data_IF_704822509106
#
_entry.id   IF_704822509106
#
_cell.length_a   1.000
_cell.length_b   1.000
_cell.length_c   1.000
_cell.angle_alpha   90.00
_cell.angle_beta   90.00
_cell.angle_gamma   90.00
#
_symmetry.space_group_name_H-M   'P 1'
#
loop_
_entity.id
_entity.type
_entity.pdbx_description
1 polymer ?
#
# COMPACT_ATOMS: atom_id res chain seq x y z
N UNK A 1 31.85 3.89 -10.60
CA UNK A 1 30.50 3.41 -11.02
C UNK A 1 29.55 4.05 -10.27
N UNK A 2 28.42 4.21 -11.30
CA UNK A 2 27.04 5.39 -11.56
C UNK A 2 26.50 4.74 -9.88
N UNK A 3 26.36 5.84 -9.41
CA UNK A 3 25.36 5.45 -8.03
C UNK A 3 24.09 5.63 -8.57
N UNK A 4 22.94 4.40 -8.40
CA UNK A 4 21.62 4.74 -8.66
C UNK A 4 20.76 4.79 -7.39
N UNK A 5 19.83 5.48 -7.24
CA UNK A 5 18.50 5.75 -6.19
C UNK A 5 18.20 4.02 -5.27
N UNK A 6 17.32 3.45 -6.70
CA UNK A 6 16.71 2.44 -6.45
C UNK A 6 18.17 0.86 -5.37
N UNK A 7 18.94 0.71 -5.96
CA UNK A 7 19.77 -0.19 -5.55
C UNK A 7 20.23 0.61 -4.54
N UNK A 8 20.77 1.98 -3.79
CA UNK A 8 20.92 2.42 -2.83
C UNK A 8 19.78 2.47 -1.69
N UNK A 9 18.76 2.55 -2.14
CA UNK A 9 17.60 2.93 -1.08
C UNK A 9 17.71 1.36 -0.68
N UNK A 10 17.37 0.26 -1.35
CA UNK A 10 17.38 -1.01 -0.87
C UNK A 10 18.70 -1.62 -0.61
N UNK A 11 20.12 -1.53 -0.62
CA UNK A 11 20.81 -1.64 -0.01
C UNK A 11 20.66 -0.92 1.54
N UNK A 12 20.60 0.42 1.54
CA UNK A 12 19.92 1.00 2.95
C UNK A 12 19.33 0.00 4.05
N UNK A 13 18.37 -0.46 3.18
CA UNK A 13 16.71 -0.90 3.89
C UNK A 13 17.47 -2.20 4.58
N UNK A 14 18.25 -2.90 3.98
CA UNK A 14 19.12 -4.47 4.16
C UNK A 14 19.81 -4.32 5.99
N UNK A 15 19.92 -3.12 6.13
CA UNK A 15 21.61 -2.65 6.93
C UNK A 15 20.26 -3.03 8.55
N UNK A 16 21.00 -3.73 9.28
CA UNK A 16 20.37 -3.70 10.98
C UNK A 16 19.89 -2.68 11.88
N UNK A 17 18.90 -2.59 11.67
CA UNK A 17 18.92 -1.36 12.94
C UNK A 17 18.47 0.18 11.79
N UNK A 18 18.42 -0.20 10.51
CA UNK A 18 18.62 1.26 9.97
C UNK A 18 16.91 1.72 9.86
N UNK A 19 16.49 2.22 10.26
CA UNK A 19 14.69 2.13 10.08
C UNK A 19 14.28 3.14 9.03
N UNK A 20 13.17 2.71 7.95
CA UNK A 20 12.79 4.16 7.16
C UNK A 20 13.07 5.22 7.24
N UNK A 21 12.35 5.89 8.60
CA UNK A 21 12.58 6.95 8.78
C UNK A 21 13.63 7.99 8.67
N UNK A 22 15.06 6.90 9.33
CA UNK A 22 16.43 7.29 9.16
C UNK A 22 16.96 7.14 7.40
N UNK A 23 16.36 6.24 6.47
CA UNK A 23 16.89 6.00 5.43
C UNK A 23 16.44 7.21 4.69
N UNK A 24 15.02 7.54 4.79
CA UNK A 24 14.29 9.16 4.32
C UNK A 24 15.47 10.06 4.22
N UNK A 25 15.91 10.18 5.63
CA UNK A 25 16.55 11.59 6.22
C UNK A 25 17.91 11.36 5.81
N UNK A 26 18.72 10.30 5.67
CA UNK A 26 19.66 9.96 5.28
C UNK A 26 19.88 10.43 3.62
N UNK A 27 18.75 10.13 2.85
CA UNK A 27 18.37 10.45 1.47
C UNK A 27 18.32 11.78 1.27
N UNK A 28 17.59 12.39 2.15
CA UNK A 28 17.26 13.82 1.97
C UNK A 28 18.49 14.99 1.80
N UNK A 29 19.96 14.20 2.69
CA UNK A 29 20.69 15.16 2.35
C UNK A 29 21.53 15.37 1.53
N UNK A 30 21.37 14.18 0.45
CA UNK A 30 21.97 14.26 -0.88
C UNK A 30 21.07 15.19 -1.71
N UNK A 31 21.63 16.38 -2.24
CA UNK A 31 21.33 16.68 -3.54
C UNK A 31 21.32 15.89 -4.88
N UNK A 32 22.62 15.35 -5.12
CA UNK A 32 22.82 14.88 -6.45
C UNK A 32 23.93 13.80 -6.02
N UNK A 33 23.18 12.03 -6.54
CA UNK A 33 23.96 11.02 -6.21
C UNK A 33 25.16 11.16 -7.28
N UNK A 34 25.60 11.56 -8.15
CA UNK A 34 26.62 12.36 -9.29
C UNK A 34 27.71 12.37 -8.72
N UNK A 35 27.47 13.38 -7.55
CA UNK A 35 27.86 13.98 -6.55
C UNK A 35 29.12 12.95 -5.63
N UNK A 36 28.76 12.06 -5.25
CA UNK A 36 28.78 10.96 -4.28
C UNK A 36 30.19 9.94 -4.90
N UNK A 37 30.97 8.94 -4.00
CA UNK A 37 31.39 7.78 -4.53
C UNK A 37 30.45 7.23 -3.35
N UNK A 38 30.21 5.54 -3.51
CA UNK A 38 29.78 4.79 -2.27
C UNK A 38 30.53 5.09 -1.26
N UNK A 39 31.82 4.91 -1.20
CA UNK A 39 32.63 5.70 -0.10
C UNK A 39 32.23 6.69 0.84
N UNK A 40 32.04 7.91 -0.29
CA UNK A 40 31.60 9.48 0.33
C UNK A 40 30.24 8.76 1.26
N UNK A 41 29.41 8.12 1.09
CA UNK A 41 28.10 8.18 0.94
C UNK A 41 27.67 7.09 2.40
N UNK A 42 28.93 5.92 2.48
CA UNK A 42 29.38 5.77 3.67
C UNK A 42 29.72 6.05 4.96
N UNK A 43 30.57 7.40 4.54
CA UNK A 43 30.99 8.50 5.46
C UNK A 43 30.16 9.24 5.76
N UNK A 44 29.14 10.39 4.68
CA UNK A 44 28.54 10.85 4.93
C UNK A 44 27.27 10.59 6.31
N UNK A 45 26.45 9.38 5.67
CA UNK A 45 25.43 8.66 6.45
C UNK A 45 25.97 7.92 7.76
N UNK A 46 27.37 8.16 8.24
CA UNK A 46 27.79 7.76 9.56
C UNK A 46 27.47 6.25 9.36
N UNK A 47 27.82 5.35 8.09
CA UNK A 47 27.09 3.70 8.42
C UNK A 47 28.02 3.04 8.92
N UNK A 48 29.49 3.39 9.47
CA UNK A 48 30.84 2.62 10.07
C UNK A 48 29.65 2.41 11.37
N UNK A 49 28.69 3.13 11.67
CA UNK A 49 28.57 3.10 13.00
C UNK A 49 27.07 1.45 13.35
N UNK A 50 27.39 0.52 11.94
CA UNK A 50 26.44 0.26 11.92
C UNK A 50 26.87 -1.17 11.03
N UNK A 51 27.72 -0.92 9.99
CA UNK A 51 28.40 -1.77 9.46
C UNK A 51 29.46 -1.24 9.30
N UNK A 52 30.51 -2.53 8.46
CA UNK A 52 31.62 -2.46 7.58
C UNK A 52 31.84 -2.04 6.43
N UNK A 53 32.92 -1.18 5.95
CA UNK A 53 32.51 -0.30 4.10
C UNK A 53 32.48 -1.62 2.92
N UNK A 54 33.02 -3.26 3.43
CA UNK A 54 33.31 -4.43 2.61
C UNK A 54 31.89 -4.59 2.67
N UNK A 55 31.60 -4.59 3.95
CA UNK A 55 30.16 -4.96 4.16
C UNK A 55 28.83 -4.87 3.27
N UNK A 56 29.08 -2.86 3.14
CA UNK A 56 28.21 -1.90 2.80
C UNK A 56 28.04 -2.21 1.33
N UNK A 57 29.65 -2.48 0.61
CA UNK A 57 29.43 -2.64 -1.10
C UNK A 57 29.38 -3.87 -1.37
N UNK A 58 29.29 -4.81 -0.47
CA UNK A 58 29.02 -5.92 -1.28
C UNK A 58 27.36 -6.07 -1.09
N UNK A 59 26.66 -5.21 -0.32
CA UNK A 59 24.82 -5.57 0.14
C UNK A 59 24.54 -4.72 -1.00
N UNK A 60 26.04 -3.66 -1.37
CA UNK A 60 25.10 -2.66 -2.51
C UNK A 60 24.74 -3.24 -4.09
N UNK A 61 25.91 -3.94 -4.47
CA UNK A 61 26.30 -4.87 -5.39
C UNK A 61 25.55 -5.48 -5.39
N UNK A 62 24.83 -6.31 -4.44
CA UNK A 62 23.80 -7.19 -4.65
C UNK A 62 22.93 -6.96 -4.91
N UNK A 63 22.94 -5.36 -4.22
CA UNK A 63 21.32 -4.81 -4.74
C UNK A 63 20.93 -4.42 -5.98
N UNK A 64 22.12 -3.69 -6.68
CA UNK A 64 21.90 -3.36 -8.08
C UNK A 64 21.59 -4.75 -8.65
N UNK A 65 21.82 -6.24 -8.29
CA UNK A 65 21.77 -7.21 -8.93
C UNK A 65 20.28 -7.62 -9.44
N UNK A 66 19.75 -7.51 -7.89
CA UNK A 66 18.14 -7.69 -7.20
C UNK A 66 17.60 -6.95 -8.44
N UNK A 67 17.70 -5.53 -8.45
CA UNK A 67 16.79 -4.53 -8.76
C UNK A 67 16.71 -4.59 -10.02
N UNK A 68 17.82 -5.27 -11.21
CA UNK A 68 18.19 -5.83 -12.54
C UNK A 68 17.12 -6.74 -12.68
N UNK A 69 17.15 -7.86 -11.89
CA UNK A 69 15.91 -8.88 -11.63
C UNK A 69 14.65 -8.76 -11.63
N UNK A 70 14.61 -8.06 -10.84
CA UNK A 70 13.19 -7.03 -10.90
C UNK A 70 12.33 -6.88 -11.86
N UNK A 71 13.55 -5.70 -12.88
CA UNK A 71 12.86 -4.98 -13.44
C UNK A 71 13.00 -5.95 -15.20
N UNK A 72 13.49 -7.09 -15.08
CA UNK A 72 13.70 -8.30 -15.96
C UNK A 72 12.38 -9.07 -16.18
N UNK A 73 11.96 -9.16 -14.57
CA UNK A 73 10.20 -9.94 -14.24
C UNK A 73 9.52 -8.94 -14.29
N UNK A 74 9.47 -7.24 -14.97
CA UNK A 74 8.36 -7.13 -15.37
C UNK A 74 7.82 -5.98 -14.06
N UNK A 75 8.70 -5.62 -13.43
CA UNK A 75 8.64 -4.80 -11.85
C UNK A 75 8.92 -3.85 -11.77
N UNK A 76 7.98 -2.73 -11.57
CA UNK A 76 8.14 -1.27 -11.94
C UNK A 76 8.54 -1.10 -10.00
N UNK A 77 9.43 -0.16 -10.09
CA UNK A 77 10.81 0.38 -8.75
C UNK A 77 10.14 1.84 -8.93
N UNK A 78 9.40 2.12 -7.97
CA UNK A 78 8.90 3.74 -7.48
C UNK A 78 9.85 3.86 -6.53
N UNK A 79 10.67 5.27 -6.09
CA UNK A 79 11.13 5.74 -4.80
C UNK A 79 10.49 7.28 -5.11
N UNK A 80 10.77 7.72 -3.67
CA UNK A 80 9.79 8.79 -3.70
C UNK A 80 11.15 10.13 -3.91
N UNK A 81 12.39 10.10 -4.23
CA UNK A 81 13.22 10.79 -4.11
C UNK A 81 13.46 10.87 -5.55
N UNK A 82 13.30 10.18 -6.93
CA UNK A 82 13.16 10.49 -8.08
C UNK A 82 11.99 11.03 -8.68
N UNK A 83 12.20 12.06 -9.60
CA UNK A 83 10.98 12.61 -10.63
C UNK A 83 10.72 12.01 -11.46
N UNK A 84 10.45 10.97 -11.59
CA UNK A 84 10.13 9.76 -12.43
C UNK A 84 8.38 9.88 -13.08
N UNK A 85 7.84 9.58 -14.25
CA UNK A 85 6.76 9.74 -14.85
C UNK A 85 5.37 9.01 -13.84
N UNK A 86 5.38 9.16 -12.88
CA UNK A 86 4.57 8.40 -11.76
C UNK A 86 3.84 9.74 -10.95
N UNK A 87 3.27 10.80 -11.90
CA UNK A 87 2.54 11.85 -10.88
C UNK A 87 1.60 11.09 -9.87
N UNK A 88 0.99 10.28 -10.06
CA UNK A 88 0.26 10.38 -9.10
C UNK A 88 0.33 9.83 -8.09
N UNK A 89 1.20 8.32 -7.60
CA UNK A 89 1.54 8.08 -6.61
C UNK A 89 2.22 9.18 -5.84
N UNK A 90 3.08 10.41 -6.07
CA UNK A 90 3.55 11.12 -6.34
C UNK A 90 2.89 12.43 -5.13
N UNK A 91 1.82 12.44 -6.40
CA UNK A 91 0.73 13.91 -6.15
C UNK A 91 -0.02 13.04 -5.20
N UNK A 92 -0.97 11.70 -5.13
CA UNK A 92 -1.62 11.47 -4.15
C UNK A 92 -0.54 10.87 -3.01
N UNK A 93 0.21 10.74 -2.82
CA UNK A 93 0.91 10.19 -1.53
C UNK A 93 1.61 11.50 -1.12
N UNK A 94 2.05 12.64 -1.94
CA UNK A 94 2.88 13.63 -1.08
C UNK A 94 1.97 15.07 -1.22
N UNK A 95 0.95 15.46 -2.03
CA UNK A 95 0.19 16.68 -2.22
C UNK A 95 -1.13 16.59 -1.26
N UNK A 96 -1.35 15.44 -0.54
CA UNK A 96 -2.40 15.48 0.27
C UNK A 96 -1.62 15.06 1.92
N UNK A 97 -0.41 14.81 1.78
CA UNK A 97 -0.16 14.53 3.24
C UNK A 97 1.18 15.34 3.17
N UNK A 98 1.08 16.51 3.40
CA UNK A 98 2.55 17.12 3.69
C UNK A 98 3.07 17.15 5.21
N UNK A 99 2.39 16.44 6.04
CA UNK A 99 2.68 16.46 7.68
C UNK A 99 3.59 15.43 7.94
N UNK A 100 3.67 13.75 6.81
CA UNK A 100 3.94 12.52 7.45
C UNK A 100 4.88 11.77 5.69
N UNK A 101 5.73 13.02 5.69
CA UNK A 101 6.78 12.07 4.47
C UNK A 101 7.34 11.01 5.23
N UNK A 102 8.13 10.80 6.37
CA UNK A 102 9.09 9.63 6.92
C UNK A 102 7.51 8.59 7.05
N UNK A 103 6.40 8.91 7.07
CA UNK A 103 6.09 7.45 7.33
C UNK A 103 5.83 7.02 5.76
N UNK A 104 5.89 7.40 4.81
CA UNK A 104 6.09 6.98 3.22
C UNK A 104 6.87 5.50 3.47
N UNK A 105 6.50 4.76 2.62
CA UNK A 105 7.52 3.67 1.79
C UNK A 105 8.77 4.06 1.17
N UNK A 106 9.89 3.80 1.09
CA UNK A 106 10.75 4.60 0.85
C UNK A 106 11.19 4.17 -1.20
N UNK A 107 10.51 3.12 -0.98
CA UNK A 107 10.46 2.42 -2.14
C UNK A 107 9.03 2.03 -2.53
N UNK A 108 8.69 1.58 -3.68
CA UNK A 108 7.58 0.66 -3.97
C UNK A 108 7.96 -0.37 -4.92
N UNK A 109 7.25 -1.36 -4.83
CA UNK A 109 7.56 -2.51 -6.04
C UNK A 109 6.32 -2.41 -6.19
N UNK A 110 5.57 -2.83 -8.06
CA UNK A 110 4.87 -2.89 -8.64
C UNK A 110 4.66 -3.81 -9.73
N UNK A 111 3.68 -4.51 -10.33
CA UNK A 111 3.79 -5.20 -11.16
C UNK A 111 2.12 -5.14 -11.41
N UNK A 112 1.94 -5.03 -13.06
CA UNK A 112 0.86 -4.85 -13.66
C UNK A 112 1.13 -5.33 -14.90
N UNK A 113 0.08 -6.28 -15.59
CA UNK A 113 0.00 -6.48 -17.01
C UNK A 113 -0.89 -5.76 -18.48
N UNK A 114 -1.11 -4.69 -17.90
CA UNK A 114 -2.04 -3.71 -18.68
C UNK A 114 -1.03 -2.36 -18.67
N UNK A 115 -1.13 -1.79 -19.33
CA UNK A 115 -0.69 -0.39 -19.27
C UNK A 115 -1.45 0.59 -18.90
N UNK A 116 -1.73 0.53 -17.63
CA UNK A 116 -2.81 1.08 -16.77
C UNK A 116 -1.83 2.47 -16.56
N UNK A 117 -2.26 3.46 -16.89
CA UNK A 117 -1.74 4.47 -16.33
C UNK A 117 -2.21 4.81 -15.20
N UNK A 118 -1.86 5.24 -14.17
CA UNK A 118 -2.27 5.07 -12.72
C UNK A 118 -2.58 6.42 -12.82
N UNK A 119 -2.17 7.33 -13.49
CA UNK A 119 -2.35 8.79 -13.55
C UNK A 119 -4.01 8.98 -13.46
N UNK A 120 -4.51 8.30 -14.57
CA UNK A 120 -6.31 8.21 -15.03
C UNK A 120 -7.38 8.04 -13.42
N UNK A 121 -6.01 7.79 -12.23
CA UNK A 121 -7.03 7.24 -11.32
C UNK A 121 -7.70 7.95 -10.28
N UNK A 122 -9.10 8.77 -10.43
CA UNK A 122 -9.46 10.06 -9.56
C UNK A 122 -10.36 9.51 -8.31
N UNK A 123 -10.92 8.33 -8.33
CA UNK A 123 -11.99 8.02 -7.11
C UNK A 123 -11.25 6.39 -6.89
N UNK A 124 -10.73 6.98 -5.91
CA UNK A 124 -9.78 5.27 -4.88
C UNK A 124 -10.70 4.86 -4.24
N UNK A 125 -11.30 3.53 -3.42
CA UNK A 125 -11.29 3.59 -2.02
C UNK A 125 -10.89 1.98 -1.46
N UNK A 126 -10.50 2.00 -0.53
CA UNK A 126 -10.10 1.20 0.67
C UNK A 126 -11.23 0.48 1.11
N UNK A 127 -11.46 -0.79 0.68
CA UNK A 127 -12.09 -1.60 1.35
C UNK A 127 -11.95 -3.14 2.42
N UNK A 128 -12.19 -2.60 3.61
CA UNK A 128 -11.58 -3.36 4.66
C UNK A 128 -12.20 -3.93 5.53
N UNK A 129 -12.07 -5.13 6.24
CA UNK A 129 -12.60 -5.96 7.37
C UNK A 129 -12.01 -7.49 7.91
N UNK A 130 -13.05 -7.73 8.49
CA UNK A 130 -12.63 -9.11 9.28
C UNK A 130 -12.22 -10.58 8.12
N UNK A 131 -11.23 -11.20 8.18
CA UNK A 131 -10.74 -12.48 8.07
C UNK A 131 -11.96 -13.08 8.17
N UNK A 132 -12.68 -13.58 8.85
CA UNK A 132 -14.02 -13.98 9.11
C UNK A 132 -15.21 -13.50 8.95
N UNK A 133 -16.03 -12.92 7.80
CA UNK A 133 -17.15 -11.89 7.43
C UNK A 133 -18.26 -13.12 8.24
N UNK A 134 -19.55 -12.19 8.24
CA UNK A 134 -20.69 -13.13 8.46
C UNK A 134 -21.10 -12.62 6.65
N UNK A 135 -22.13 -13.33 6.69
CA UNK A 135 -23.53 -13.54 5.44
C UNK A 135 -23.85 -11.90 4.61
N UNK A 136 -23.64 -11.07 6.04
CA UNK A 136 -24.11 -9.71 5.55
C UNK A 136 -23.17 -9.14 5.13
N UNK A 137 -22.43 -9.09 5.74
CA UNK A 137 -20.81 -8.48 5.33
C UNK A 137 -20.00 -8.66 3.73
N UNK A 138 -20.48 -10.19 3.84
CA UNK A 138 -20.29 -10.39 1.98
C UNK A 138 -20.95 -9.70 1.08
N UNK A 139 -22.33 -10.22 1.22
CA UNK A 139 -23.46 -9.41 0.90
C UNK A 139 -23.26 -7.81 0.52
N UNK A 140 -23.27 -6.73 1.69
CA UNK A 140 -23.18 -5.55 1.46
C UNK A 140 -21.36 -5.12 1.22
N UNK A 141 -20.38 -6.48 1.16
CA UNK A 141 -19.47 -5.71 0.48
C UNK A 141 -19.35 -5.63 -1.28
N UNK A 142 -20.17 -6.88 -1.83
CA UNK A 142 -20.39 -7.31 -3.04
C UNK A 142 -21.37 -5.87 -3.88
N UNK A 143 -22.00 -5.80 -3.08
CA UNK A 143 -22.89 -4.36 -4.01
C UNK A 143 -22.41 -3.24 -3.57
N UNK A 144 -21.55 -2.59 -2.41
CA UNK A 144 -20.43 -1.33 -2.63
C UNK A 144 -19.83 -1.44 -3.75
N UNK A 145 -19.01 -2.20 -3.75
CA UNK A 145 -18.32 -2.79 -5.07
C UNK A 145 -18.32 -2.73 -6.19
N UNK A 146 -19.71 -3.43 -6.57
CA UNK A 146 -20.93 -3.43 -7.82
C UNK A 146 -20.63 -2.09 -7.79
N UNK A 147 -21.36 -1.21 -7.06
CA UNK A 147 -21.54 0.44 -7.03
C UNK A 147 -20.51 1.14 -7.81
N UNK A 148 -19.53 0.82 -6.98
CA UNK A 148 -18.07 1.61 -7.15
C UNK A 148 -17.66 1.33 -8.53
N UNK A 149 -17.75 0.17 -9.19
CA UNK A 149 -17.24 -0.50 -10.13
C UNK A 149 -17.97 0.35 -11.47
N UNK A 150 -19.42 0.75 -11.01
CA UNK A 150 -20.17 1.27 -12.12
C UNK A 150 -19.81 2.82 -11.71
N UNK A 151 -19.26 3.42 -11.37
CA UNK A 151 -18.51 4.80 -10.71
C UNK A 151 -17.38 5.06 -11.66
N UNK A 152 -17.24 3.94 -11.67
CA UNK A 152 -15.61 3.96 -12.50
C UNK A 152 -14.27 3.91 -11.61
N UNK A 153 -15.22 3.79 -10.47
CA UNK A 153 -13.63 3.75 -8.59
C UNK A 153 -12.98 2.58 -8.72
N UNK A 154 -11.36 2.63 -8.33
CA UNK A 154 -10.63 2.08 -8.46
C UNK A 154 -10.67 1.21 -6.86
N UNK A 155 -10.77 -0.09 -6.50
CA UNK A 155 -10.71 -0.63 -5.42
C UNK A 155 -9.37 -0.68 -4.64
N UNK A 156 -9.00 -0.73 -3.30
CA UNK A 156 -7.74 -1.09 -3.27
C UNK A 156 -8.14 -1.76 -1.76
N UNK A 157 -7.54 -3.05 -1.84
CA UNK A 157 -7.87 -3.95 -0.43
C UNK A 157 -6.25 -4.73 -0.02
N UNK A 158 -6.38 -5.66 0.80
CA UNK A 158 -4.69 -6.26 1.03
C UNK A 158 -4.59 -7.57 1.01
N UNK A 159 -5.54 -8.11 0.00
CA UNK A 159 -5.75 -9.27 -0.28
C UNK A 159 -5.51 -10.22 0.99
N UNK A 160 -5.61 -10.28 1.85
CA UNK A 160 -6.55 -11.11 3.15
C UNK A 160 -7.12 -11.99 3.09
N UNK A 161 -7.80 -13.30 3.45
CA UNK A 161 -8.78 -13.62 3.47
C UNK A 161 -10.28 -12.70 4.06
N UNK A 162 -11.36 -13.33 3.69
CA UNK A 162 -12.07 -12.61 3.86
C UNK A 162 -13.03 -11.55 3.06
N UNK A 163 -12.98 -10.46 3.90
CA UNK A 163 -13.45 -9.11 3.20
C UNK A 163 -12.52 -8.91 1.86
N UNK A 164 -11.17 -8.65 2.13
CA UNK A 164 -10.50 -8.51 1.24
C UNK A 164 -10.67 -9.03 -0.20
N UNK A 165 -10.63 -10.59 0.34
CA UNK A 165 -10.56 -11.50 -0.81
C UNK A 165 -11.96 -11.15 -1.52
N UNK A 166 -13.25 -10.93 -1.04
CA UNK A 166 -14.67 -11.01 -1.42
C UNK A 166 -14.10 -9.00 -2.34
N UNK A 167 -13.89 -8.20 -2.20
CA UNK A 167 -13.94 -7.14 -2.32
C UNK A 167 -13.25 -6.87 -3.56
N UNK A 168 -11.86 -8.09 -3.77
CA UNK A 168 -10.87 -8.14 -4.83
C UNK A 168 -11.64 -8.79 -5.90
N UNK A 169 -12.89 -10.16 -5.61
CA UNK A 169 -13.05 -10.97 -6.31
C UNK A 169 -14.22 -10.50 -6.95
N UNK A 170 -15.03 -9.56 -6.37
CA UNK A 170 -15.90 -9.22 -7.02
C UNK A 170 -15.49 -8.13 -8.10
N UNK A 171 -14.21 -7.24 -7.97
CA UNK A 171 -13.92 -6.45 -8.78
C UNK A 171 -13.71 -7.15 -10.11
N UNK A 172 -12.68 -8.08 -9.92
CA UNK A 172 -12.65 -8.92 -10.96
C UNK A 172 -13.31 -9.48 -11.77
N UNK A 173 -14.36 -10.44 -11.05
CA UNK A 173 -15.72 -10.51 -11.60
C UNK A 173 -16.29 -9.50 -12.54
N UNK A 174 -16.48 -8.43 -12.43
CA UNK A 174 -16.82 -7.68 -12.89
C UNK A 174 -16.60 -6.67 -14.39
N UNK A 175 -14.90 -7.34 -14.38
CA UNK A 175 -13.75 -6.69 -14.97
C UNK A 175 -13.57 -5.26 -14.79
N UNK A 176 -13.21 -4.85 -13.64
CA UNK A 176 -12.87 -3.60 -13.48
C UNK A 176 -11.41 -3.61 -12.39
N UNK A 177 -11.23 -2.20 -12.04
CA UNK A 177 -9.31 -2.49 -11.79
C UNK A 177 -9.36 -2.19 -10.25
N UNK A 178 -8.36 -3.56 -9.62
CA UNK A 178 -8.12 -3.29 -7.90
C UNK A 178 -7.01 -2.99 -7.83
N UNK A 179 -5.99 -2.62 -7.10
CA UNK A 179 -4.90 -2.56 -6.22
C UNK A 179 -4.85 -3.56 -4.70
N UNK A 180 -4.12 -4.48 -5.09
CA UNK A 180 -3.67 -4.95 -3.43
C UNK A 180 -2.29 -5.12 -3.29
N UNK A 181 -2.59 -4.33 -2.24
CA UNK A 181 -1.45 -4.24 -1.32
C UNK A 181 -0.93 -5.17 -0.25
N UNK A 182 0.41 -5.62 -0.74
CA UNK A 182 0.78 -7.12 -0.41
C UNK A 182 1.88 -6.58 1.12
N UNK A 183 2.00 -7.55 1.72
CA UNK A 183 2.43 -7.55 2.99
C UNK A 183 3.95 -8.43 2.74
N UNK A 184 4.17 -8.70 2.01
CA UNK A 184 5.08 -9.33 1.35
C UNK A 184 5.88 -9.21 -0.07
N UNK A 185 7.24 -9.61 -0.33
CA UNK A 185 7.66 -9.59 -1.75
C UNK A 185 6.75 -9.70 -2.94
N UNK A 186 6.87 -9.45 -4.24
CA UNK A 186 6.33 -9.89 -5.44
C UNK A 186 6.29 -10.93 -5.80
N UNK A 187 7.56 -11.93 -5.21
CA UNK A 187 7.89 -13.08 -5.39
C UNK A 187 6.86 -14.13 -5.03
N UNK A 188 6.27 -13.70 -3.76
CA UNK A 188 4.88 -14.79 -3.61
C UNK A 188 3.78 -13.71 -3.15
N UNK A 189 2.79 -14.73 -3.24
CA UNK A 189 1.44 -14.11 -2.30
C UNK A 189 1.01 -14.86 -1.43
N UNK A 190 0.59 -14.20 -0.20
CA UNK A 190 -0.12 -14.33 0.68
C UNK A 190 -1.53 -14.00 1.05
N UNK A 191 -2.36 -14.45 1.79
CA UNK A 191 -2.27 -16.11 2.03
C UNK A 191 -2.43 -16.88 0.53
N UNK A 192 -1.29 -17.92 0.97
CA UNK A 192 -1.70 -18.92 -0.28
C UNK A 192 -2.97 -19.09 -1.29
N UNK A 193 -3.88 -19.53 -0.80
CA UNK A 193 -5.20 -19.80 -1.18
C UNK A 193 -5.74 -18.23 -2.13
N UNK A 194 -5.07 -17.12 -2.36
CA UNK A 194 -5.49 -16.09 -2.91
C UNK A 194 -4.72 -16.22 -4.22
N UNK A 195 -3.96 -17.41 -4.47
CA UNK A 195 -3.23 -17.07 -5.97
C UNK A 195 -3.63 -16.81 -7.03
N UNK A 196 -4.57 -17.33 -7.65
CA UNK A 196 -5.47 -17.51 -8.16
C UNK A 196 -6.45 -15.91 -8.66
N UNK A 197 -6.45 -15.52 -7.16
CA UNK A 197 -7.09 -13.82 -7.55
C UNK A 197 -6.10 -13.32 -7.74
N UNK A 198 -4.60 -13.30 -7.07
CA UNK A 198 -3.62 -12.37 -7.73
C UNK A 198 -3.58 -12.56 -9.23
N UNK A 199 -3.17 -13.54 -9.57
CA UNK A 199 -3.10 -13.88 -11.21
C UNK A 199 -4.38 -12.96 -11.83
N UNK A 200 -5.24 -12.80 -11.42
CA UNK A 200 -6.68 -12.55 -11.88
C UNK A 200 -6.94 -10.73 -12.17
N UNK A 201 -6.63 -10.61 -10.69
CA UNK A 201 -6.27 -9.23 -10.51
C UNK A 201 -4.98 -8.31 -11.96
N UNK A 202 -3.97 -9.22 -12.10
CA UNK A 202 -3.10 -8.73 -12.75
C UNK A 202 -3.46 -8.34 -14.50
N UNK A 203 -4.72 -9.00 -14.67
CA UNK A 203 -5.12 -8.65 -16.10
C UNK A 203 -5.54 -7.24 -16.27
N UNK A 204 -6.20 -6.62 -15.02
CA UNK A 204 -6.42 -5.17 -15.31
C UNK A 204 -6.14 -4.15 -13.74
N UNK A 205 -5.64 -4.91 -13.17
CA UNK A 205 -5.31 -4.18 -11.68
C UNK A 205 -3.46 -4.46 -11.11
N UNK A 206 -3.34 -4.30 -10.45
CA UNK A 206 -2.20 -4.03 -10.01
C UNK A 206 -2.06 -4.76 -8.37
N UNK A 207 -0.65 -5.36 -8.26
CA UNK A 207 0.04 -5.76 -7.08
C UNK A 207 1.14 -4.95 -6.64
N UNK A 208 1.02 -4.26 -5.64
CA UNK A 208 1.65 -3.77 -4.63
C UNK A 208 2.23 -3.84 -3.62
N UNK A 209 3.70 -3.81 -3.00
CA UNK A 209 4.47 -3.71 -1.98
C UNK A 209 5.29 -2.64 -1.67
N UNK A 210 5.75 -2.61 -0.61
CA UNK A 210 6.86 -1.80 -0.10
C UNK A 210 8.21 -2.95 0.24
N UNK A 211 7.73 -4.34 -0.27
CA UNK A 211 8.80 -5.05 0.71
C UNK A 211 9.57 -6.20 -0.67
N UNK A 212 10.44 -5.89 -0.61
CA UNK A 212 11.43 -6.64 -1.56
C UNK A 212 11.23 -8.73 -1.82
N UNK A 213 12.27 -8.86 -2.37
CA UNK A 213 11.61 -10.25 -2.94
C UNK A 213 12.53 -11.07 -1.67
N UNK A 214 11.79 -11.85 -1.62
CA UNK A 214 12.16 -13.28 -0.49
C UNK A 214 11.30 -12.96 1.35
N UNK A 215 10.95 -11.60 1.05
CA UNK A 215 10.83 -11.18 2.14
C UNK A 215 9.01 -11.86 2.27
N UNK A 216 8.50 -12.60 3.80
CA UNK A 216 7.29 -13.07 3.89
C UNK A 216 6.54 -12.17 4.42
N UNK A 217 5.36 -12.67 4.31
CA UNK A 217 4.32 -12.02 5.21
C UNK A 217 4.54 -12.28 6.92
N UNK A 218 4.67 -11.29 7.27
CA UNK A 218 4.40 -11.13 9.07
C UNK A 218 3.75 -10.43 9.75
N UNK A 219 3.40 -10.63 10.70
CA UNK A 219 2.02 -9.67 11.49
C UNK A 219 2.59 -8.34 11.61
N UNK A 220 3.78 -7.99 11.64
CA UNK A 220 4.13 -6.10 11.80
C UNK A 220 4.03 -6.03 10.41
N UNK A 221 4.51 -6.77 9.49
CA UNK A 221 4.09 -5.96 8.13
C UNK A 221 2.60 -5.86 7.18
N UNK A 222 2.07 -6.69 8.20
CA UNK A 222 0.88 -7.16 7.72
C UNK A 222 -0.30 -5.23 8.35
N UNK A 223 0.42 -5.31 9.75
CA UNK A 223 0.46 -3.86 10.06
C UNK A 223 0.74 -2.39 9.43
N UNK A 224 1.59 -2.89 9.49
CA UNK A 224 2.52 -1.90 8.55
C UNK A 224 1.86 -1.02 6.76
N UNK A 225 1.88 -2.46 6.36
CA UNK A 225 1.20 -2.05 4.74
C UNK A 225 -0.02 -1.21 4.92
N UNK A 226 -1.25 -1.42 5.89
CA UNK A 226 -2.35 -1.02 6.40
C UNK A 226 -2.16 0.42 5.99
N UNK A 227 -1.23 1.33 6.47
CA UNK A 227 -1.01 2.54 6.14
C UNK A 227 -0.64 2.94 4.56
N UNK A 228 -0.03 2.12 3.51
CA UNK A 228 -0.37 2.27 2.22
C UNK A 228 -1.77 2.14 2.02
N UNK A 229 -2.47 1.32 2.43
CA UNK A 229 -4.00 1.34 2.04
C UNK A 229 -4.72 2.36 2.18
N UNK A 230 -4.49 3.50 3.35
CA UNK A 230 -5.27 4.70 4.06
C UNK A 230 -4.58 5.56 3.17
N UNK A 231 -3.49 5.68 3.09
CA UNK A 231 -2.25 6.90 2.20
C UNK A 231 -3.15 6.93 0.51
N UNK A 232 -2.84 5.91 0.04
CA UNK A 232 -3.54 5.72 -1.46
C UNK A 232 -4.86 6.41 -1.60
N UNK A 233 -5.45 5.80 -0.96
CA UNK A 233 -6.74 5.89 -1.00
C UNK A 233 -8.14 7.82 -0.65
N UNK A 234 -9.15 7.52 -1.28
CA UNK A 234 -9.67 8.87 -0.85
C UNK A 234 -10.46 8.51 0.26
N UNK A 235 -11.40 7.70 0.09
CA UNK A 235 -12.12 7.03 1.18
C UNK A 235 -11.98 5.43 1.62
N UNK A 236 -12.39 5.51 2.38
CA UNK A 236 -12.16 3.79 3.53
C UNK A 236 -13.34 3.37 4.06
N UNK A 237 -13.86 2.38 3.40
CA UNK A 237 -14.91 1.31 4.04
C UNK A 237 -14.92 0.54 4.78
N UNK A 238 -14.66 0.73 5.60
CA UNK A 238 -14.72 -0.44 7.25
C UNK A 238 -16.52 -1.29 6.84
N UNK A 239 -15.87 -2.90 6.40
CA UNK A 239 -17.28 -3.12 6.41
C UNK A 239 -17.91 -3.94 7.85
N UNK A 240 -16.86 -5.14 8.65
CA UNK A 240 -16.80 -5.33 9.55
C UNK A 240 -15.35 -5.69 10.39
N UNK A 241 -15.45 -5.44 11.51
CA UNK A 241 -13.95 -5.61 12.15
C UNK A 241 -14.27 -5.39 13.95
N UNK A 242 -13.89 -6.37 14.50
CA UNK A 242 -13.66 -6.33 15.90
C UNK A 242 -12.83 -5.24 16.14
N UNK A 243 -12.74 -5.00 17.46
CA UNK A 243 -12.04 -4.18 17.91
C UNK A 243 -10.43 -4.06 17.85
N UNK A 244 -10.33 -5.23 18.41
CA UNK A 244 -9.05 -5.92 18.04
C UNK A 244 -7.99 -6.37 16.66
N UNK A 245 -9.05 -6.62 15.97
CA UNK A 245 -9.14 -6.66 14.40
C UNK A 245 -8.00 -6.24 13.37
N UNK A 246 -7.41 -6.60 12.56
CA UNK A 246 -6.22 -5.86 11.63
C UNK A 246 -6.72 -5.04 11.11
N UNK A 247 -7.73 -4.86 10.38
CA UNK A 247 -8.39 -3.61 9.93
C UNK A 247 -8.78 -2.30 10.81
N UNK A 248 -8.61 -2.20 11.76
CA UNK A 248 -8.02 -1.48 12.92
C UNK A 248 -7.07 -0.50 12.86
N UNK A 249 -6.05 -0.75 12.20
CA UNK A 249 -4.60 -0.18 11.87
C UNK A 249 -4.85 0.54 10.49
N UNK A 250 -5.65 -0.14 9.82
CA UNK A 250 -5.70 1.00 8.69
C UNK A 250 -6.42 2.03 8.80
N UNK A 251 -8.02 1.93 9.87
CA UNK A 251 -8.86 3.02 10.51
C UNK A 251 -7.65 4.09 11.34
N UNK A 252 -6.94 3.49 11.85
CA UNK A 252 -5.64 4.60 12.32
C UNK A 252 -5.41 5.22 11.96
N UNK A 253 -4.77 5.19 10.61
CA UNK A 253 -4.44 5.54 9.60
C UNK A 253 -5.10 6.50 8.63
N UNK A 254 -6.49 6.17 8.35
CA UNK A 254 -7.01 6.85 7.95
C UNK A 254 -7.71 7.99 8.52
N UNK A 255 -7.88 8.03 10.14
CA UNK A 255 -7.88 9.17 11.17
C UNK A 255 -6.51 9.94 10.79
N UNK A 256 -5.60 9.54 11.30
CA UNK A 256 -4.40 10.21 11.42
C UNK A 256 -4.14 11.49 9.57
N UNK A 257 -4.56 10.60 8.71
CA UNK A 257 -4.61 11.39 7.32
C UNK A 257 -5.61 11.89 6.99
N UNK A 258 -6.87 12.12 8.18
CA UNK A 258 -7.77 13.10 7.83
C UNK A 258 -8.84 12.09 6.81
N UNK A 259 -8.67 11.35 6.47
CA UNK A 259 -9.53 10.27 5.30
C UNK A 259 -10.91 10.28 5.82
N UNK A 260 -11.72 10.65 4.72
CA UNK A 260 -13.33 9.66 4.86
C UNK A 260 -13.63 8.33 5.18
N UNK A 261 -14.25 8.10 6.62
CA UNK A 261 -14.16 6.78 6.78
C UNK A 261 -15.93 6.71 6.76
N UNK A 262 -15.86 5.53 6.51
CA UNK A 262 -17.50 4.86 5.88
C UNK A 262 -17.42 4.05 6.64
N UNK A 263 -18.87 3.32 7.32
CA UNK A 263 -18.69 2.61 8.38
C UNK A 263 -19.93 1.63 8.20
N UNK A 264 -19.95 0.33 8.19
CA UNK A 264 -21.07 -0.19 7.71
C UNK A 264 -21.31 -0.55 9.27
N UNK A 265 -22.92 -0.29 9.79
CA UNK A 265 -23.68 -0.13 10.91
C UNK A 265 -24.12 -1.68 11.04
N UNK A 266 -23.33 -2.03 11.78
CA UNK A 266 -23.44 -3.64 11.86
C UNK A 266 -22.68 -4.00 13.43
N UNK A 267 -23.18 -4.84 14.33
CA UNK A 267 -22.81 -5.45 15.74
C UNK A 267 -21.83 -5.88 15.99
N UNK A 268 -20.59 -5.47 15.13
CA UNK A 268 -19.35 -5.93 15.51
C UNK A 268 -18.43 -4.71 16.21
N UNK A 269 -17.99 -5.03 17.27
CA UNK A 269 -17.02 -4.57 18.29
C UNK A 269 -16.28 -3.19 17.56
N UNK A 270 -15.54 -3.51 16.39
CA UNK A 270 -14.67 -2.31 15.49
C UNK A 270 -15.79 -1.38 15.40
N UNK A 271 -16.68 -2.17 14.70
CA UNK A 271 -17.60 -1.10 13.72
C UNK A 271 -18.24 -0.22 15.52
N UNK A 272 -19.15 -0.76 15.98
CA UNK A 272 -19.20 0.40 17.05
C UNK A 272 -18.47 1.15 17.69
N UNK A 273 -16.69 0.77 17.88
CA UNK A 273 -16.01 1.98 18.51
C UNK A 273 -15.60 2.52 17.21
N UNK A 274 -15.84 2.65 16.25
CA UNK A 274 -15.89 3.86 14.95
C UNK A 274 -17.35 4.48 14.78
N UNK A 275 -18.55 4.05 15.25
CA UNK A 275 -19.59 4.84 14.94
C UNK A 275 -19.91 5.61 16.32
N UNK A 276 -19.39 5.19 17.09
CA UNK A 276 -19.50 5.91 19.08
C UNK A 276 -18.15 6.95 18.97
N UNK A 277 -17.04 6.68 18.43
CA UNK A 277 -15.55 7.25 19.23
C UNK A 277 -15.00 8.20 18.25
N UNK A 278 -15.48 8.02 16.96
CA UNK A 278 -15.03 8.82 15.62
C UNK A 278 -15.81 9.67 15.06
N UNK A 279 -15.39 10.74 15.39
CA UNK A 279 -15.29 12.29 14.36
C UNK A 279 -15.59 11.98 12.48
N UNK A 280 -16.29 12.60 11.92
CA UNK A 280 -16.16 12.32 10.75
C UNK A 280 -16.28 11.24 10.04
N UNK A 281 -17.28 10.25 10.53
CA UNK A 281 -17.44 8.90 9.57
C UNK A 281 -18.75 8.80 9.21
N UNK A 282 -18.86 8.16 8.07
CA UNK A 282 -20.29 8.33 7.01
C UNK A 282 -20.88 7.00 7.74
N UNK A 283 -21.43 6.74 8.17
CA UNK A 283 -22.50 5.61 9.08
C UNK A 283 -23.10 5.26 7.93
N UNK A 284 -23.35 3.87 7.69
CA UNK A 284 -24.36 3.35 6.80
C UNK A 284 -25.13 2.07 7.10
N UNK A 285 -26.70 1.61 6.72
CA UNK A 285 -26.98 0.69 6.91
C UNK A 285 -27.08 -0.71 6.05
N UNK A 286 -27.40 -0.10 4.78
CA UNK A 286 -27.68 -0.37 3.48
C UNK A 286 -27.01 -0.28 2.45
N UNK A 287 -27.09 -0.77 1.10
CA UNK A 287 -26.48 -0.16 -0.01
C UNK A 287 -27.51 1.31 -0.34
N UNK A 288 -28.39 0.86 -0.20
CA UNK A 288 -29.56 2.41 -0.69
C UNK A 288 -28.94 3.80 -0.11
N UNK A 289 -28.53 3.51 1.59
CA UNK A 289 -28.01 4.67 2.29
C UNK A 289 -26.77 4.75 1.74
N UNK A 290 -26.14 3.66 1.73
CA UNK A 290 -24.63 4.23 0.86
C UNK A 290 -24.32 4.82 -0.06
N UNK A 291 -25.38 4.75 -0.98
CA UNK A 291 -25.84 5.51 -2.65
C UNK A 291 -25.73 6.76 -1.96
N UNK A 292 -26.71 7.04 -1.45
CA UNK A 292 -27.93 7.99 -1.61
C UNK A 292 -26.26 9.39 -0.54
N UNK A 293 -25.77 8.75 0.41
CA UNK A 293 -25.06 9.68 1.05
C UNK A 293 -23.68 9.77 0.02
N UNK A 294 -23.13 8.53 -0.74
CA UNK A 294 -22.26 9.04 -1.24
C UNK A 294 -22.41 9.94 -3.43
N UNK A 295 -23.83 10.00 -2.94
CA UNK A 295 -23.78 11.25 -3.86
C UNK A 295 -24.15 12.54 -3.59
N UNK A 296 -24.51 12.99 -2.51
CA UNK A 296 -24.39 13.89 -1.78
C UNK A 296 -22.70 14.40 -1.22
N UNK A 297 -21.95 13.19 -1.03
CA UNK A 297 -19.88 13.52 -0.51
C UNK A 297 -19.55 13.71 -1.75
N UNK A 298 -19.74 13.29 -2.88
CA UNK A 298 -18.88 13.16 -3.98
C UNK A 298 -18.72 14.41 -5.08
#
# INVERSE_FOLDING_TARGET
MKIEFNPLILALSKIKNLGKKRIFKLILKIKYLDEYSLSQLFDEFELYKKITKADFEFIYENSISEVEKMKSSNIKIYNIFENDEVGLFKDKLFSQNKVLTDEFPNQLFLINRSDLIIDSFKNLFTIIGTRNNSADAKDITEKIVTFLCEKQSIIISGLAKGIDTIAHQKVVDLGGTTIAILANGLDTIYPSENRELAKNILNKGILLTEYTFGLKAEKFRLIERDRIQAMLANDIVLIESDIKGGSMHAIKWAKKLNKRIWCFDMNASGNKEILNNYDNVIKFSNIEEFINKFNVNS
#
